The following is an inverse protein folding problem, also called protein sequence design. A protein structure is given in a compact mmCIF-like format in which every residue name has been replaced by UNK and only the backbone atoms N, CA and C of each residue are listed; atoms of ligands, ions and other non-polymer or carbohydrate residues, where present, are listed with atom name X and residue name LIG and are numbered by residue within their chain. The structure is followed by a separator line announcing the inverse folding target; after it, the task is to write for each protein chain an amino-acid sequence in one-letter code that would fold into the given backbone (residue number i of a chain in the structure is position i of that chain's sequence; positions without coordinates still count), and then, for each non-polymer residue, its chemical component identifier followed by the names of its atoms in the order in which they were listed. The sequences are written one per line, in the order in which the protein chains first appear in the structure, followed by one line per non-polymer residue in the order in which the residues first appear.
data_IF_871158361525
#
_entry.id   IF_871158361525
#
_cell.length_a   1.000
_cell.length_b   1.000
_cell.length_c   1.000
_cell.angle_alpha   90.00
_cell.angle_beta   90.00
_cell.angle_gamma   90.00
#
_symmetry.space_group_name_H-M   'P 1'
#
loop_
_entity.id
_entity.type
_entity.pdbx_description
1 polymer ?
#
# COMPACT_ATOMS: atom_id res chain seq x y z
N UNK A 1 28.24 -16.38 -19.83
CA UNK A 1 27.51 -17.13 -18.56
C UNK A 1 27.06 -16.47 -17.37
N UNK A 2 27.88 -15.40 -16.97
CA UNK A 2 27.86 -14.21 -15.85
C UNK A 2 26.57 -13.06 -16.45
N UNK A 3 26.82 -12.91 -17.65
CA UNK A 3 26.09 -11.50 -18.24
C UNK A 3 24.32 -12.63 -18.59
N UNK A 4 24.04 -13.84 -18.57
CA UNK A 4 22.81 -14.65 -19.03
C UNK A 4 21.74 -14.24 -17.51
N UNK A 5 22.75 -14.89 -16.76
CA UNK A 5 22.14 -15.13 -15.18
C UNK A 5 21.90 -13.51 -14.52
N UNK A 6 22.55 -12.46 -15.03
CA UNK A 6 22.06 -10.93 -14.85
C UNK A 6 20.79 -10.55 -15.66
N UNK A 7 20.99 -11.14 -16.75
CA UNK A 7 19.92 -10.74 -17.86
C UNK A 7 18.46 -11.55 -17.08
N UNK A 8 18.86 -12.41 -16.93
CA UNK A 8 17.84 -13.38 -15.99
C UNK A 8 17.40 -12.99 -14.72
N UNK A 9 17.94 -11.88 -13.97
CA UNK A 9 18.07 -11.68 -12.51
C UNK A 9 17.05 -10.23 -12.74
N UNK A 10 17.70 -9.54 -13.93
CA UNK A 10 17.03 -8.15 -14.03
C UNK A 10 15.55 -8.14 -14.27
N UNK A 11 15.31 -9.04 -15.39
CA UNK A 11 13.90 -9.51 -15.48
C UNK A 11 13.02 -9.46 -14.74
N UNK A 12 13.65 -10.37 -14.00
CA UNK A 12 12.65 -11.03 -12.69
C UNK A 12 12.38 -9.84 -11.80
N UNK A 13 13.48 -8.96 -11.38
CA UNK A 13 13.34 -7.81 -10.86
C UNK A 13 12.56 -6.87 -11.26
N UNK A 14 12.39 -6.46 -12.47
CA UNK A 14 11.61 -5.75 -13.75
C UNK A 14 9.89 -6.28 -13.34
N UNK A 15 9.76 -7.32 -13.13
CA UNK A 15 8.50 -8.22 -13.46
C UNK A 15 8.25 -7.71 -11.77
N UNK A 16 8.69 -8.46 -10.75
CA UNK A 16 8.68 -7.67 -9.12
C UNK A 16 8.09 -6.09 -8.92
N UNK A 17 9.07 -5.46 -9.78
CA UNK A 17 8.82 -4.36 -9.65
C UNK A 17 7.66 -3.14 -10.72
N UNK A 18 7.28 -4.47 -11.24
CA UNK A 18 5.84 -3.70 -12.29
C UNK A 18 4.64 -4.31 -11.05
N UNK A 19 4.57 -5.43 -10.33
CA UNK A 19 3.92 -5.71 -9.24
C UNK A 19 3.96 -5.00 -8.00
N UNK A 20 4.71 -4.20 -8.11
CA UNK A 20 4.80 -3.20 -6.36
C UNK A 20 4.43 -2.03 -6.91
N UNK A 21 4.83 -1.32 -7.49
CA UNK A 21 4.48 -0.14 -8.43
C UNK A 21 2.75 0.40 -8.01
N UNK A 22 2.31 -0.26 -8.50
CA UNK A 22 0.86 -0.59 -8.36
C UNK A 22 0.18 -0.45 -6.49
N UNK A 23 0.74 -1.24 -5.96
CA UNK A 23 0.70 -1.73 -4.68
C UNK A 23 1.21 -0.84 -4.07
N UNK A 24 1.74 0.06 -4.29
CA UNK A 24 2.75 1.41 -3.58
C UNK A 24 2.05 2.72 -3.63
N UNK A 25 1.70 2.54 -5.33
CA UNK A 25 0.82 4.06 -5.63
C UNK A 25 -0.62 4.03 -4.78
N UNK A 26 -1.12 3.06 -4.73
CA UNK A 26 -2.95 2.48 -3.63
C UNK A 26 -2.34 2.69 -2.59
N UNK A 27 -1.38 2.42 -1.74
CA UNK A 27 -1.33 2.60 -0.43
C UNK A 27 -0.73 3.84 -0.25
N UNK A 28 -0.18 4.83 -0.91
CA UNK A 28 0.19 5.85 -0.84
C UNK A 28 -1.01 6.76 -1.25
N UNK A 29 -1.80 6.28 -2.05
CA UNK A 29 -3.32 7.58 -2.38
C UNK A 29 -3.52 7.60 -1.07
N UNK A 30 -3.86 5.56 -0.57
CA UNK A 30 -4.78 5.69 0.74
C UNK A 30 -4.84 6.47 1.98
N UNK A 31 -3.17 6.10 2.07
CA UNK A 31 -2.24 7.40 3.43
C UNK A 31 -2.66 8.56 2.96
N UNK A 32 -2.36 9.73 2.14
CA UNK A 32 -2.54 10.56 1.51
C UNK A 32 -4.44 11.16 2.05
N UNK A 33 -4.88 10.50 1.50
CA UNK A 33 -6.58 10.87 1.74
C UNK A 33 -7.28 10.68 2.82
N UNK A 34 -6.69 9.27 3.74
CA UNK A 34 -6.89 9.03 5.17
C UNK A 34 -6.42 9.89 6.18
N UNK A 35 -5.22 9.45 5.77
CA UNK A 35 -3.74 9.10 7.18
C UNK A 35 -4.27 8.35 8.41
N UNK A 36 -4.30 7.52 7.62
CA UNK A 36 -4.97 5.58 8.04
C UNK A 36 -3.61 5.34 9.58
N UNK A 37 -2.12 6.06 8.56
CA UNK A 37 -0.88 5.90 9.57
C UNK A 37 -1.12 6.27 11.24
N UNK A 38 -1.66 7.59 11.57
CA UNK A 38 -2.35 8.03 12.50
C UNK A 38 -2.55 6.20 13.84
N UNK A 39 -3.29 5.75 13.04
CA UNK A 39 -3.85 4.49 13.85
C UNK A 39 -2.50 3.97 14.94
N UNK A 40 -1.36 4.14 14.48
CA UNK A 40 -0.07 3.53 15.48
C UNK A 40 0.11 3.70 16.82
N UNK A 41 -0.64 5.12 16.87
CA UNK A 41 -0.96 5.57 18.45
C UNK A 41 -1.79 5.40 19.18
N UNK A 42 -2.84 4.24 18.74
CA UNK A 42 -4.13 4.05 19.33
C UNK A 42 -4.13 2.46 20.19
N UNK A 43 -3.89 2.77 20.96
CA UNK A 43 -3.47 1.86 22.28
C UNK A 43 -4.57 0.37 22.31
N UNK A 44 -5.89 1.19 22.17
CA UNK A 44 -6.80 0.45 21.96
C UNK A 44 -7.01 -0.64 21.22
N UNK A 45 -7.14 -2.13 20.89
CA UNK A 45 -7.41 -2.62 19.70
C UNK A 45 -8.93 -2.51 19.09
N UNK A 46 -10.17 -2.30 20.38
CA UNK A 46 -11.31 -2.01 20.10
C UNK A 46 -11.40 -0.76 18.77
N UNK A 47 -10.34 0.39 19.72
CA UNK A 47 -10.48 1.75 19.32
C UNK A 47 -9.80 2.12 17.76
N UNK A 48 -8.59 1.10 17.61
CA UNK A 48 -7.88 0.59 16.55
C UNK A 48 -8.51 0.47 15.10
N UNK A 49 -9.36 -0.59 15.59
CA UNK A 49 -10.49 -1.34 14.93
C UNK A 49 -11.34 -0.26 14.35
N UNK A 50 -12.08 0.36 14.85
CA UNK A 50 -12.89 1.43 14.53
C UNK A 50 -12.02 2.60 13.65
N UNK A 51 -11.11 2.93 14.09
CA UNK A 51 -10.48 3.68 13.64
C UNK A 51 -9.75 3.20 11.74
N UNK A 52 -9.88 2.19 11.94
CA UNK A 52 -9.51 1.74 10.84
C UNK A 52 -10.67 1.78 9.38
N UNK A 53 -11.66 0.92 10.56
CA UNK A 53 -12.71 0.84 9.52
C UNK A 53 -13.51 2.01 8.86
N UNK A 54 -13.42 3.07 10.25
CA UNK A 54 -13.85 4.44 9.66
C UNK A 54 -12.51 5.37 8.26
N UNK A 55 -11.48 5.24 8.22
CA UNK A 55 -10.31 5.23 7.42
C UNK A 55 -11.33 4.59 6.30
N UNK A 56 -11.00 3.47 5.81
CA UNK A 56 -11.32 2.71 4.79
C UNK A 56 -12.46 3.14 4.23
N UNK A 57 -14.15 3.65 5.04
CA UNK A 57 -14.97 3.72 4.79
C UNK A 57 -15.09 5.45 3.74
N UNK A 58 -13.97 6.14 4.47
CA UNK A 58 -13.74 7.78 3.63
C UNK A 58 -13.14 7.62 2.36
N UNK A 59 -11.54 6.21 2.23
CA UNK A 59 -11.45 6.29 1.35
C UNK A 59 -12.31 5.87 0.08
N UNK A 60 -13.03 4.78 0.58
CA UNK A 60 -14.44 4.24 -0.82
C UNK A 60 -15.34 5.24 -0.89
N UNK A 61 -15.53 6.25 0.02
CA UNK A 61 -16.50 7.70 -0.42
C UNK A 61 -16.06 8.38 -1.28
N UNK A 62 -14.42 8.47 -0.90
CA UNK A 62 -13.54 9.82 -2.04
C UNK A 62 -13.55 8.94 -3.51
N UNK A 63 -13.87 7.58 -3.37
CA UNK A 63 -13.21 7.04 -4.95
C UNK A 63 -14.39 6.88 -5.49
N UNK A 64 -15.76 7.14 -4.62
CA UNK A 64 -17.02 7.22 -5.64
C UNK A 64 -17.24 8.80 -5.98
N UNK A 65 -16.88 9.80 -5.04
CA UNK A 65 -17.78 11.31 -5.34
C UNK A 65 -15.89 12.32 -5.78
#
# INVERSE_FOLDING_TARGET
MKNINKTADDLFSTTISMVRQPIESFFNWLIEKTNIQKASKVKSSKGLLIHIFGKIATALINLIF
#
